data_IF_361204130845
#
_entry.id   IF_361204130845
#
_cell.length_a   1.000
_cell.length_b   1.000
_cell.length_c   1.000
_cell.angle_alpha   90.00
_cell.angle_beta   90.00
_cell.angle_gamma   90.00
#
_symmetry.space_group_name_H-M   'P 1'
#
loop_
_entity.id
_entity.type
_entity.pdbx_description
1 polymer ?
#
# COMPACT_ATOMS: atom_id res chain seq x y z
N UNK A 1 17.76 -8.21 4.25
CA UNK A 1 16.91 -6.93 4.73
C UNK A 1 16.57 -6.89 6.27
N UNK A 2 16.56 -6.45 7.02
CA UNK A 2 15.57 -6.62 8.10
C UNK A 2 14.08 -6.63 8.27
N UNK A 3 13.37 -7.66 9.23
CA UNK A 3 12.06 -7.76 8.77
C UNK A 3 11.31 -6.07 9.29
N UNK A 4 11.85 -5.16 10.76
CA UNK A 4 11.25 -3.93 10.14
C UNK A 4 11.53 -3.20 9.07
N UNK A 5 12.57 -3.03 8.35
CA UNK A 5 12.72 -2.70 7.05
C UNK A 5 11.70 -3.59 5.82
N UNK A 6 11.81 -4.64 5.99
CA UNK A 6 10.41 -5.18 4.80
C UNK A 6 9.48 -4.41 5.33
N UNK A 7 8.76 -4.29 6.60
CA UNK A 7 7.56 -3.86 6.92
C UNK A 7 7.20 -2.30 6.18
N UNK A 8 8.36 -1.24 6.67
CA UNK A 8 8.98 0.05 5.99
C UNK A 8 8.24 0.26 4.81
N UNK A 9 9.23 -0.78 4.03
CA UNK A 9 9.22 -0.64 1.99
C UNK A 9 7.75 -1.42 2.10
N UNK A 10 7.18 -2.17 2.35
CA UNK A 10 6.12 -2.51 2.12
C UNK A 10 5.00 -1.12 2.45
N UNK A 11 4.92 -0.63 3.74
CA UNK A 11 4.44 0.62 3.78
C UNK A 11 4.17 1.77 2.83
N UNK A 12 5.76 2.54 2.69
CA UNK A 12 5.79 3.35 1.85
C UNK A 12 5.73 2.57 0.21
N UNK A 13 5.57 1.63 -0.50
CA UNK A 13 5.23 1.56 -1.30
C UNK A 13 3.73 0.94 -1.75
N UNK A 14 2.98 0.65 -0.53
CA UNK A 14 1.59 1.12 -0.42
C UNK A 14 1.12 2.23 -0.71
N UNK A 15 1.88 3.37 0.36
CA UNK A 15 1.19 4.67 0.19
C UNK A 15 1.50 5.63 -1.31
N UNK A 16 2.34 5.08 -1.52
CA UNK A 16 2.63 5.43 -2.76
C UNK A 16 1.54 4.86 -3.88
N UNK A 17 1.43 3.72 -4.28
CA UNK A 17 0.69 3.10 -4.41
C UNK A 17 -1.17 3.43 -4.77
N UNK A 18 -1.48 3.41 -3.03
CA UNK A 18 -2.63 4.31 -2.54
C UNK A 18 -3.05 5.07 -3.31
N UNK A 19 -2.05 6.30 -3.20
CA UNK A 19 -1.83 7.79 -3.68
C UNK A 19 -2.42 8.11 -5.03
N UNK A 20 -1.50 7.04 -5.89
CA UNK A 20 -1.75 6.78 -7.56
C UNK A 20 -3.90 6.57 -7.84
N UNK A 21 -3.58 5.75 -7.39
CA UNK A 21 -5.63 5.12 -7.34
C UNK A 21 -5.90 6.31 -7.71
N UNK A 22 -6.74 6.92 -6.72
CA UNK A 22 -7.73 8.32 -7.41
C UNK A 22 -7.10 9.41 -8.34
N UNK A 23 -5.85 9.63 -8.13
CA UNK A 23 -5.30 10.36 -9.10
C UNK A 23 -5.46 10.09 -10.64
N UNK A 24 -5.06 7.97 -10.75
CA UNK A 24 -5.40 7.83 -12.28
C UNK A 24 -6.71 7.60 -12.57
N UNK A 25 -7.66 7.35 -11.52
CA UNK A 25 -9.36 7.19 -11.46
C UNK A 25 -9.75 8.62 -12.27
N UNK A 26 -9.27 10.04 -11.59
CA UNK A 26 -9.64 11.10 -11.67
C UNK A 26 -8.91 11.22 -13.29
N UNK A 27 -8.04 11.36 -13.73
CA UNK A 27 -7.43 11.23 -15.06
C UNK A 27 -8.35 10.37 -15.96
N UNK A 28 -8.43 9.11 -15.67
CA UNK A 28 -9.73 7.92 -16.50
C UNK A 28 -10.93 8.81 -16.57
N UNK A 29 -11.44 9.93 -15.46
CA UNK A 29 -12.99 10.21 -15.47
C UNK A 29 -12.83 11.90 -16.41
N UNK A 30 -11.85 12.16 -16.35
CA UNK A 30 -11.67 13.47 -16.90
C UNK A 30 -11.66 12.90 -18.36
N UNK A 31 -10.91 12.42 -18.83
CA UNK A 31 -9.95 11.84 -19.86
C UNK A 31 -11.12 11.40 -21.07
N UNK A 32 -11.63 10.53 -20.29
CA UNK A 32 -12.23 9.13 -21.01
C UNK A 32 -14.05 9.07 -21.07
N UNK A 33 -14.31 9.59 -19.80
CA UNK A 33 -15.83 10.03 -18.98
C UNK A 33 -16.59 10.95 -19.22
N UNK A 34 -15.68 12.09 -19.83
CA UNK A 34 -15.95 13.62 -20.01
C UNK A 34 -16.89 14.47 -19.06
N UNK A 35 -16.03 13.81 -17.58
CA UNK A 35 -16.08 14.56 -16.43
C UNK A 35 -15.37 15.62 -16.13
N UNK A 36 -16.49 16.91 -16.52
CA UNK A 36 -15.87 18.43 -16.32
C UNK A 36 -15.50 18.76 -15.02
N UNK A 37 -14.34 19.44 -14.80
CA UNK A 37 -13.98 19.46 -13.09
C UNK A 37 -13.49 20.97 -13.76
N UNK A 38 -14.33 22.08 -13.76
CA UNK A 38 -13.75 23.33 -14.15
C UNK A 38 -13.14 23.93 -13.34
N UNK A 39 -12.94 24.02 -12.12
CA UNK A 39 -12.40 24.67 -11.30
C UNK A 39 -11.28 24.02 -10.25
N UNK A 40 -11.20 22.83 -10.71
CA UNK A 40 -10.06 21.87 -10.41
C UNK A 40 -10.30 21.21 -8.69
N UNK A 41 -11.42 21.08 -8.09
CA UNK A 41 -11.93 20.48 -7.17
C UNK A 41 -11.97 19.20 -7.14
N UNK A 42 -12.40 18.67 -8.36
CA UNK A 42 -12.18 17.32 -8.40
C UNK A 42 -10.85 16.86 -8.24
N UNK A 43 -10.47 17.45 -8.99
CA UNK A 43 -8.30 17.17 -9.05
C UNK A 43 -7.75 17.43 -7.37
N UNK A 44 -8.40 18.55 -6.55
CA UNK A 44 -8.07 18.38 -5.64
C UNK A 44 -8.25 17.46 -4.62
N UNK A 45 -9.46 17.41 -4.28
CA UNK A 45 -10.05 16.49 -3.86
C UNK A 45 -9.24 14.84 -3.79
N UNK A 46 -9.17 14.84 -5.41
CA UNK A 46 -8.21 13.11 -5.61
C UNK A 46 -6.89 13.30 -5.38
N UNK A 47 -6.08 14.48 -4.88
CA UNK A 47 -4.81 14.31 -4.35
C UNK A 47 -4.69 14.68 -3.58
N UNK A 48 -5.39 15.39 -2.54
CA UNK A 48 -5.44 16.15 -1.35
C UNK A 48 -6.07 15.58 -0.37
N UNK A 49 -7.35 14.82 -0.51
CA UNK A 49 -8.20 13.76 0.50
C UNK A 49 -7.85 12.85 -0.01
N UNK A 50 -8.67 12.23 -0.91
CA UNK A 50 -8.76 10.86 -1.33
C UNK A 50 -7.51 10.49 -1.90
N UNK A 51 -6.18 10.81 -1.99
CA UNK A 51 -4.93 10.28 -2.14
C UNK A 51 -4.41 9.82 -0.85
N UNK A 52 -4.52 10.72 0.31
CA UNK A 52 -3.76 10.42 1.17
C UNK A 52 -4.24 9.26 1.96
N UNK A 53 -6.06 9.27 1.89
CA UNK A 53 -6.64 8.50 2.65
C UNK A 53 -6.55 7.17 2.19
N UNK A 54 -6.80 6.89 0.81
CA UNK A 54 -6.06 5.70 -0.01
C UNK A 54 -4.65 5.52 0.31
N UNK A 55 -3.89 6.17 0.06
CA UNK A 55 -2.47 5.68 0.65
C UNK A 55 -2.31 4.99 1.62
N UNK A 56 -2.65 5.95 3.00
CA UNK A 56 -2.75 5.63 4.93
C UNK A 56 -3.32 3.81 4.50
N UNK A 57 -4.67 3.38 3.86
CA UNK A 57 -5.36 2.27 3.71
C UNK A 57 -4.54 1.24 3.28
N UNK A 58 -4.16 1.38 1.46
CA UNK A 58 -2.96 0.55 0.91
C UNK A 58 -2.27 0.41 1.71
N UNK A 59 -1.39 1.41 1.92
CA UNK A 59 0.05 1.46 2.82
C UNK A 59 0.17 0.74 4.22
N UNK A 60 -0.92 0.83 5.20
CA UNK A 60 -1.18 -0.17 6.25
C UNK A 60 -1.25 -1.75 6.09
N UNK A 61 -2.15 -1.82 4.83
CA UNK A 61 -2.86 -3.30 4.88
C UNK A 61 -1.24 -3.95 3.95
N UNK A 62 -0.82 -3.62 3.15
CA UNK A 62 0.77 -3.64 2.51
C UNK A 62 1.38 -4.12 3.60
N UNK A 63 1.54 -3.56 4.46
CA UNK A 63 2.71 -3.15 5.62
C UNK A 63 2.49 -5.04 6.61
N UNK A 64 0.50 -4.58 6.96
CA UNK A 64 0.27 -6.03 7.72
C UNK A 64 0.54 -7.26 7.37
N UNK A 65 0.44 -7.71 6.00
CA UNK A 65 0.76 -8.48 5.04
C UNK A 65 2.04 -9.03 5.20
N UNK A 66 2.89 -7.90 4.96
CA UNK A 66 4.36 -8.71 5.35
C UNK A 66 4.78 -8.93 6.40
N UNK A 67 4.29 -7.90 7.43
CA UNK A 67 4.23 -8.16 8.93
C UNK A 67 3.94 -10.20 9.09
N UNK A 68 2.81 -9.65 8.80
CA UNK A 68 2.13 -11.94 8.88
C UNK A 68 2.85 -12.65 8.55
N UNK A 69 3.57 -12.09 7.30
CA UNK A 69 4.56 -13.71 5.73
C UNK A 69 5.44 -13.64 6.78
N UNK A 70 6.11 -12.85 7.20
CA UNK A 70 7.58 -12.57 8.05
C UNK A 70 7.55 -13.03 9.65
N UNK A 71 6.15 -13.12 9.97
CA UNK A 71 6.23 -13.66 11.19
C UNK A 71 6.33 -15.35 11.05
N UNK A 72 5.45 -15.65 9.78
CA UNK A 72 4.70 -17.22 9.65
C UNK A 72 6.18 -18.13 9.41
N UNK A 73 7.25 -17.52 8.52
CA UNK A 73 8.06 -17.68 7.85
C UNK A 73 9.49 -18.33 9.09
N UNK A 74 9.51 -17.09 10.37
CA UNK A 74 10.26 -17.41 11.41
C UNK A 74 9.81 -18.36 12.09
N UNK A 75 8.83 -18.66 11.94
CA UNK A 75 8.00 -19.90 13.07
C UNK A 75 8.63 -21.09 12.13
N UNK A 76 8.31 -21.24 11.22
CA UNK A 76 8.79 -22.55 10.25
C UNK A 76 10.14 -22.59 10.44
N UNK A 77 10.63 -21.98 10.48
CA UNK A 77 12.39 -21.86 10.34
C UNK A 77 12.45 -22.67 11.67
N UNK A 78 12.26 -21.53 12.60
CA UNK A 78 12.08 -22.61 13.74
C UNK A 78 11.63 -23.83 14.13
N UNK A 79 10.79 -24.69 13.76
CA UNK A 79 10.70 -25.83 13.70
C UNK A 79 11.46 -26.61 13.13
N UNK A 80 11.73 -25.77 12.09
CA UNK A 80 12.71 -27.12 11.21
C UNK A 80 13.98 -27.33 11.48
N UNK A 81 14.89 -26.18 12.63
CA UNK A 81 16.20 -26.01 13.30
C UNK A 81 15.86 -26.84 14.31
N UNK A 82 14.59 -27.32 15.14
CA UNK A 82 14.71 -28.12 16.04
C UNK A 82 14.23 -29.47 15.97
N UNK A 83 13.56 -29.94 15.09
CA UNK A 83 13.83 -31.38 14.01
C UNK A 83 15.02 -31.65 13.40
N UNK A 84 15.74 -30.55 13.27
CA UNK A 84 17.37 -31.18 12.93
C UNK A 84 18.28 -31.28 14.06
N UNK A 85 18.09 -31.17 15.23
CA UNK A 85 18.62 -30.99 16.32
C UNK A 85 18.40 -32.47 17.85
N UNK A 86 17.64 -33.32 17.03
CA UNK A 86 16.70 -34.05 17.89
C UNK A 86 17.47 -35.44 16.62
#
# INVERSE_FOLDING_TARGET
MPRALRIVVAFVLGLIAGEAVPIVGYIIATTYFGVFDRDGGGAMGAIFIMGPACALVVGTVAAIIVARRSAKARSEAQIADADSAA
#
